data_IF_994682005589
#
_entry.id   IF_994682005589
#
_cell.length_a   1.000
_cell.length_b   1.000
_cell.length_c   1.000
_cell.angle_alpha   90.00
_cell.angle_beta   90.00
_cell.angle_gamma   90.00
#
_symmetry.space_group_name_H-M   'P 1'
#
loop_
_entity.id
_entity.type
_entity.pdbx_description
1 polymer ?
#
# COMPACT_ATOMS: atom_id res chain seq x y z
N UNK A 1 0.40 19.21 2.65
CA UNK A 1 0.30 18.39 2.51
C UNK A 1 0.79 18.26 1.21
N UNK A 2 1.33 18.78 0.29
CA UNK A 2 2.48 18.42 -0.49
C UNK A 2 3.70 19.46 -0.01
N UNK A 3 4.64 18.83 0.29
CA UNK A 3 6.59 19.53 0.13
C UNK A 3 7.41 19.13 -1.03
N UNK A 4 7.48 20.27 -1.51
CA UNK A 4 8.44 20.23 -2.98
C UNK A 4 9.99 20.41 -2.68
N UNK A 5 10.52 20.33 -2.74
CA UNK A 5 11.74 20.25 -2.93
C UNK A 5 12.63 20.03 -4.34
N UNK A 6 13.51 21.24 -5.00
CA UNK A 6 13.97 21.09 -6.11
C UNK A 6 15.33 21.65 -5.97
N UNK A 7 16.18 20.47 -6.77
CA UNK A 7 17.62 20.51 -6.35
C UNK A 7 18.37 20.74 -7.86
N UNK A 8 18.91 21.30 -8.78
CA UNK A 8 19.25 21.61 -9.88
C UNK A 8 20.91 21.47 -9.63
N UNK A 9 21.97 19.81 -9.57
CA UNK A 9 23.42 20.39 -9.63
C UNK A 9 23.88 20.54 -10.78
N UNK A 10 23.51 20.44 -11.82
CA UNK A 10 23.79 21.49 -13.40
C UNK A 10 23.94 22.86 -13.48
N UNK A 11 22.86 23.91 -12.60
CA UNK A 11 23.35 24.78 -12.78
C UNK A 11 22.15 25.29 -11.21
N UNK A 12 23.11 25.82 -10.37
CA UNK A 12 22.83 25.78 -9.40
C UNK A 12 21.63 26.67 -9.13
N UNK A 13 20.41 27.49 -8.46
CA UNK A 13 19.65 28.21 -8.07
C UNK A 13 18.85 28.33 -9.38
N UNK A 14 19.16 27.68 -10.35
CA UNK A 14 17.77 28.04 -11.60
C UNK A 14 17.07 26.67 -11.81
N UNK A 15 16.12 26.94 -12.26
CA UNK A 15 14.93 26.15 -12.63
C UNK A 15 15.39 24.95 -13.34
N UNK A 16 14.31 23.65 -13.28
CA UNK A 16 15.06 22.68 -13.47
C UNK A 16 13.97 22.22 -14.79
N UNK A 17 15.05 22.40 -16.26
CA UNK A 17 14.29 22.29 -17.46
C UNK A 17 15.13 20.90 -18.14
N UNK A 18 13.82 20.00 -18.56
CA UNK A 18 14.27 19.03 -19.37
C UNK A 18 13.99 18.38 -20.24
N UNK A 19 14.19 17.90 -21.45
CA UNK A 19 13.63 17.63 -22.86
C UNK A 19 12.70 16.49 -22.58
N UNK A 20 11.85 16.21 -22.31
CA UNK A 20 11.03 14.75 -21.67
C UNK A 20 9.54 15.03 -22.49
N UNK A 21 8.80 13.87 -22.92
CA UNK A 21 6.97 13.99 -23.11
C UNK A 21 6.58 14.11 -21.88
N UNK A 22 5.88 14.98 -21.87
CA UNK A 22 5.22 16.24 -20.83
C UNK A 22 3.92 15.20 -19.98
N UNK A 23 3.26 14.56 -21.08
CA UNK A 23 2.36 13.20 -20.94
C UNK A 23 2.61 12.24 -20.17
N UNK A 24 4.06 11.63 -20.30
CA UNK A 24 4.63 10.00 -19.81
C UNK A 24 4.68 10.92 -18.38
N UNK A 25 5.46 11.83 -17.98
CA UNK A 25 5.96 12.54 -16.96
C UNK A 25 4.85 12.83 -15.87
N UNK A 26 4.01 13.12 -16.35
CA UNK A 26 2.56 13.69 -15.98
C UNK A 26 2.17 12.38 -15.50
N UNK A 27 2.09 11.53 -15.99
CA UNK A 27 1.27 9.83 -15.74
C UNK A 27 1.74 9.11 -14.84
N UNK A 28 3.05 9.20 -14.71
CA UNK A 28 3.27 8.72 -13.46
C UNK A 28 3.53 9.11 -12.42
N UNK A 29 3.86 10.67 -12.49
CA UNK A 29 3.34 11.64 -10.93
C UNK A 29 2.08 11.63 -10.45
N UNK A 30 0.92 11.63 -11.42
CA UNK A 30 -0.30 11.78 -10.98
C UNK A 30 -0.71 10.10 -10.18
N UNK A 31 -0.13 9.34 -11.07
CA UNK A 31 -0.47 7.81 -10.38
C UNK A 31 -0.16 7.34 -9.19
N UNK A 32 1.74 8.50 -8.95
CA UNK A 32 2.58 7.96 -7.71
C UNK A 32 1.69 8.50 -6.70
N UNK A 33 1.04 10.57 -6.85
CA UNK A 33 0.61 11.11 -5.93
C UNK A 33 -0.47 10.53 -5.54
N UNK A 34 -1.69 10.30 -6.71
CA UNK A 34 -3.04 9.69 -6.08
C UNK A 34 -2.18 8.18 -5.27
N UNK A 35 -1.85 7.56 -5.10
CA UNK A 35 -1.54 6.38 -4.14
C UNK A 35 -0.91 6.77 -2.96
N UNK A 36 0.03 7.67 -2.86
CA UNK A 36 0.95 8.22 -1.90
C UNK A 36 -0.36 9.05 -1.02
N UNK A 37 -1.16 9.86 -1.33
CA UNK A 37 -2.29 10.45 -0.83
C UNK A 37 -3.40 9.89 0.05
N UNK A 38 -3.89 8.44 -0.95
CA UNK A 38 -4.78 7.27 -0.44
C UNK A 38 -4.16 6.48 0.80
N UNK A 39 -2.59 6.41 0.52
CA UNK A 39 -2.13 5.50 1.87
C UNK A 39 -2.07 6.45 3.04
N UNK A 40 -2.02 7.94 2.72
CA UNK A 40 -1.56 8.61 3.89
C UNK A 40 -2.52 8.66 4.36
N UNK A 41 -4.27 9.33 4.06
CA UNK A 41 -5.15 9.04 4.61
C UNK A 41 -5.72 8.11 4.81
N UNK A 42 -5.80 6.56 4.23
CA UNK A 42 -5.97 5.64 4.70
C UNK A 42 -5.27 5.04 6.16
N UNK A 43 -4.05 5.45 6.00
CA UNK A 43 -3.19 5.22 7.87
C UNK A 43 -3.66 6.12 8.85
N UNK A 44 -3.70 7.44 8.28
CA UNK A 44 -4.23 8.21 9.37
C UNK A 44 -5.72 8.10 9.78
N UNK A 45 -6.61 7.87 9.13
CA UNK A 45 -7.83 7.43 9.86
C UNK A 45 -7.68 5.86 10.73
N UNK A 46 -6.84 5.59 10.25
CA UNK A 46 -6.73 3.89 10.57
C UNK A 46 -5.80 4.19 12.26
N UNK A 47 -4.93 5.20 12.39
CA UNK A 47 -4.43 5.47 13.72
C UNK A 47 -5.02 6.00 14.53
N UNK A 48 -5.29 7.41 13.47
CA UNK A 48 -6.71 8.15 14.93
C UNK A 48 -7.91 7.90 15.07
N UNK A 49 -8.76 7.15 14.33
CA UNK A 49 -10.01 6.68 14.27
C UNK A 49 -10.81 7.94 13.37
N UNK A 50 -12.29 7.62 13.47
CA UNK A 50 -12.67 8.78 12.32
C UNK A 50 -12.95 9.58 12.28
N UNK A 51 -12.64 10.25 14.01
CA UNK A 51 -13.57 11.47 14.80
C UNK A 51 -12.43 12.17 14.39
N UNK A 52 -11.26 12.18 14.06
CA UNK A 52 -9.86 13.07 13.99
C UNK A 52 -10.28 13.98 12.23
N UNK A 53 -10.72 14.70 12.61
CA UNK A 53 -11.49 15.72 11.26
C UNK A 53 -10.44 16.93 11.35
N UNK A 54 -9.21 17.06 11.45
CA UNK A 54 -8.36 18.31 11.98
C UNK A 54 -7.39 17.58 10.70
N UNK A 55 -7.36 18.23 9.30
CA UNK A 55 -7.07 17.99 8.54
C UNK A 55 -5.30 18.20 8.80
N UNK A 56 -5.03 19.75 9.75
CA UNK A 56 -4.04 19.83 10.03
C UNK A 56 -2.71 18.49 10.78
N UNK A 57 -3.37 17.41 10.71
CA UNK A 57 -2.37 16.23 11.36
C UNK A 57 -2.28 15.42 10.24
N UNK A 58 -2.30 15.79 9.14
CA UNK A 58 -2.01 14.56 8.21
C UNK A 58 -0.69 14.87 7.74
N UNK A 59 0.23 13.62 7.64
CA UNK A 59 1.30 13.90 7.38
C UNK A 59 1.37 14.03 5.50
N UNK A 60 2.43 15.25 5.87
CA UNK A 60 3.03 15.46 4.10
C UNK A 60 3.48 14.56 3.06
N UNK A 61 2.93 14.30 1.68
CA UNK A 61 3.80 13.52 0.69
C UNK A 61 5.09 14.54 0.67
N UNK A 62 6.26 13.93 0.86
CA UNK A 62 7.32 14.46 0.40
C UNK A 62 7.56 14.42 -1.34
N UNK A 63 7.76 15.57 -2.08
CA UNK A 63 8.48 15.31 -3.52
C UNK A 63 10.14 15.58 -3.64
N UNK A 64 10.86 15.04 -3.83
CA UNK A 64 12.19 15.76 -4.04
C UNK A 64 12.64 15.55 -5.74
N UNK A 65 12.75 16.25 -6.24
CA UNK A 65 13.33 16.69 -7.57
C UNK A 65 15.27 17.05 -7.60
N UNK A 66 15.35 16.26 -8.32
CA UNK A 66 16.98 16.38 -8.71
C UNK A 66 17.82 15.99 -10.32
N UNK A 67 17.76 17.08 -10.44
CA UNK A 67 18.69 17.12 -11.62
C UNK A 67 20.37 17.07 -11.84
N UNK A 68 20.87 15.93 -11.77
CA UNK A 68 22.06 15.49 -11.99
C UNK A 68 22.80 15.32 -13.42
N UNK A 69 23.73 15.17 -13.40
CA UNK A 69 24.54 15.37 -14.97
C UNK A 69 23.48 14.89 -16.14
N UNK A 70 23.21 13.42 -15.55
CA UNK A 70 22.41 12.23 -16.72
C UNK A 70 21.40 12.05 -16.35
N UNK A 71 20.76 12.21 -15.34
CA UNK A 71 19.92 11.58 -14.96
C UNK A 71 18.79 12.85 -14.43
N UNK A 72 17.42 12.74 -14.85
CA UNK A 72 16.48 13.23 -13.38
C UNK A 72 15.96 12.46 -12.52
N UNK A 73 16.14 12.70 -11.32
CA UNK A 73 15.79 11.65 -10.56
C UNK A 73 14.31 12.52 -9.86
N UNK A 74 13.16 11.99 -9.34
CA UNK A 74 12.15 12.20 -8.72
C UNK A 74 11.33 11.50 -7.77
N UNK A 75 12.25 12.14 -6.33
CA UNK A 75 11.85 11.05 -5.42
C UNK A 75 10.16 11.21 -4.73
N UNK A 76 9.38 10.90 -4.44
CA UNK A 76 7.81 10.82 -3.85
C UNK A 76 8.12 9.82 -2.43
N UNK A 77 7.63 10.43 -1.11
CA UNK A 77 7.72 9.92 0.12
C UNK A 77 6.56 10.32 0.74
N UNK A 78 5.97 9.07 1.18
CA UNK A 78 4.97 9.06 2.04
C UNK A 78 5.31 8.38 3.64
N UNK A 79 4.01 8.67 3.82
CA UNK A 79 3.57 8.38 5.50
C UNK A 79 2.59 7.47 5.62
N UNK A 80 1.92 6.93 4.63
CA UNK A 80 0.97 5.80 4.23
C UNK A 80 1.40 4.71 5.09
N UNK A 81 1.74 4.40 6.34
CA UNK A 81 2.44 3.30 6.72
C UNK A 81 2.78 1.98 6.01
N UNK A 82 3.51 1.91 4.96
CA UNK A 82 4.24 1.03 4.04
C UNK A 82 3.27 0.09 3.65
N UNK A 83 4.18 -0.85 3.08
CA UNK A 83 3.92 -2.11 2.64
C UNK A 83 4.93 -3.45 2.83
N UNK A 84 4.39 -4.04 3.46
CA UNK A 84 5.15 -5.21 3.58
C UNK A 84 5.87 -6.09 2.81
N UNK A 85 7.49 -6.59 2.96
CA UNK A 85 8.66 -7.05 1.49
C UNK A 85 7.15 -7.96 0.72
N UNK A 86 6.60 -8.97 0.97
CA UNK A 86 6.46 -10.11 0.66
C UNK A 86 5.05 -9.46 -0.39
N UNK A 87 4.77 -8.26 0.15
CA UNK A 87 3.36 -8.14 -0.90
C UNK A 87 4.16 -6.75 -1.88
N UNK A 88 5.04 -6.50 -1.99
CA UNK A 88 6.12 -5.49 -2.58
C UNK A 88 6.35 -5.42 -4.15
N UNK A 89 6.60 -7.34 -3.95
CA UNK A 89 6.85 -7.36 -5.57
C UNK A 89 5.77 -7.82 -6.13
N UNK A 90 4.39 -7.64 -5.74
CA UNK A 90 3.10 -7.95 -6.38
C UNK A 90 2.59 -6.44 -6.57
N UNK A 91 3.08 -5.08 -6.42
CA UNK A 91 1.98 -3.97 -6.58
C UNK A 91 2.14 -3.91 -7.81
N UNK A 92 3.57 -4.01 -9.03
CA UNK A 92 3.92 -4.14 -10.03
C UNK A 92 2.81 -5.36 -11.14
N UNK A 93 2.19 -6.06 -10.33
CA UNK A 93 1.43 -7.31 -10.78
C UNK A 93 0.20 -6.33 -11.85
N UNK A 94 0.06 -6.31 -13.02
CA UNK A 94 -1.33 -6.03 -13.37
C UNK A 94 -2.66 -6.55 -13.02
N UNK A 95 -3.56 -6.10 -12.67
CA UNK A 95 -4.85 -6.07 -12.10
C UNK A 95 -4.64 -6.63 -10.50
N UNK A 96 -3.37 -6.29 -9.70
CA UNK A 96 -2.98 -6.32 -8.19
C UNK A 96 -3.43 -4.68 -7.61
N UNK A 97 -4.50 -4.87 -6.79
CA UNK A 97 -5.22 -3.61 -5.97
C UNK A 97 -5.38 -4.01 -4.95
N UNK A 98 -5.40 -3.16 -3.64
CA UNK A 98 -5.82 -3.50 -2.35
C UNK A 98 -7.00 -2.61 -2.01
N UNK A 99 -7.66 -1.59 -3.57
CA UNK A 99 -8.75 -1.18 -3.12
C UNK A 99 -10.11 -2.14 -3.85
N UNK A 100 -10.96 -1.61 -2.84
CA UNK A 100 -12.06 -2.61 -3.43
C UNK A 100 -12.56 -2.21 -5.03
N UNK A 101 -12.75 -3.14 -6.00
CA UNK A 101 -12.87 -3.05 -7.29
C UNK A 101 -14.48 -1.81 -7.57
N UNK A 102 -14.12 -1.22 -8.34
CA UNK A 102 -15.46 -0.43 -8.85
C UNK A 102 -16.69 -1.44 -9.01
N UNK A 103 -17.49 -0.65 -8.54
CA UNK A 103 -18.84 -1.07 -9.20
C UNK A 103 -19.03 -0.70 -10.85
N UNK A 104 -19.88 -0.94 -11.88
CA UNK A 104 -20.02 -0.95 -13.09
C UNK A 104 -20.80 0.08 -12.97
N UNK A 105 -21.40 0.60 -12.40
CA UNK A 105 -22.45 1.99 -12.70
C UNK A 105 -21.83 3.40 -12.47
N UNK A 106 -21.71 3.61 -13.69
CA UNK A 106 -21.01 5.04 -14.75
C UNK A 106 -20.68 6.48 -14.38
N UNK A 107 -20.96 6.27 -12.67
CA UNK A 107 -21.28 8.00 -11.99
C UNK A 107 -19.57 8.34 -11.16
N UNK A 108 -19.58 7.65 -11.23
CA UNK A 108 -18.01 7.91 -10.69
C UNK A 108 -16.89 7.06 -10.68
N UNK A 109 -15.77 7.34 -11.24
CA UNK A 109 -14.66 6.84 -11.96
C UNK A 109 -13.86 6.91 -10.29
N UNK A 110 -13.43 5.44 -10.03
CA UNK A 110 -12.98 5.58 -8.38
C UNK A 110 -11.36 5.78 -8.95
N UNK A 111 -11.40 6.39 -7.28
CA UNK A 111 -9.34 7.00 -7.32
C UNK A 111 -8.58 5.77 -7.34
N UNK A 112 -8.89 4.73 -7.09
CA UNK A 112 -7.88 3.52 -7.10
C UNK A 112 -9.10 2.45 -7.38
N UNK A 113 -8.42 1.38 -7.78
CA UNK A 113 -9.31 -0.17 -8.07
C UNK A 113 -8.56 -0.89 -9.19
N UNK A 114 -8.06 -0.26 -10.32
CA UNK A 114 -8.27 -0.90 -11.78
C UNK A 114 -6.90 -1.88 -11.66
N UNK A 115 -5.85 -1.51 -10.82
CA UNK A 115 -4.55 -2.34 -10.79
C UNK A 115 -3.40 -1.90 -11.83
N UNK A 116 -3.78 -0.61 -12.55
CA UNK A 116 -2.94 -0.58 -13.60
C UNK A 116 -2.12 0.52 -13.73
N UNK A 117 -2.07 1.71 -12.53
CA UNK A 117 -1.20 2.58 -12.33
C UNK A 117 0.19 2.27 -12.52
N UNK A 118 0.75 1.60 -11.31
CA UNK A 118 2.22 2.01 -10.78
C UNK A 118 2.77 0.74 -12.23
N UNK A 119 2.16 -0.20 -12.58
CA UNK A 119 2.93 -1.15 -13.95
C UNK A 119 2.91 -0.08 -15.04
N UNK A 120 1.84 0.42 -15.55
CA UNK A 120 1.68 1.68 -16.71
C UNK A 120 3.17 2.56 -16.48
N UNK A 121 2.63 2.95 -14.98
CA UNK A 121 3.65 4.48 -14.89
C UNK A 121 4.86 3.77 -15.01
N UNK A 122 5.68 2.75 -14.76
CA UNK A 122 6.84 1.96 -14.82
C UNK A 122 7.27 1.67 -16.19
N UNK A 123 6.38 1.44 -16.97
CA UNK A 123 6.10 1.44 -18.14
C UNK A 123 6.61 2.53 -19.04
N UNK A 124 5.74 3.79 -18.83
CA UNK A 124 6.31 5.18 -19.23
C UNK A 124 7.57 5.24 -18.52
N UNK A 125 8.09 5.10 -17.51
CA UNK A 125 9.52 5.24 -17.14
C UNK A 125 10.49 4.77 -18.10
N UNK A 126 10.91 3.40 -18.25
CA UNK A 126 11.63 2.85 -19.08
C UNK A 126 11.10 2.66 -20.43
N UNK A 127 10.49 3.27 -21.11
CA UNK A 127 10.44 3.11 -22.37
C UNK A 127 11.38 4.17 -22.76
N UNK A 128 12.26 5.25 -22.46
CA UNK A 128 13.08 5.97 -22.64
C UNK A 128 14.58 5.65 -21.56
N UNK A 129 14.84 4.88 -21.53
CA UNK A 129 15.52 3.97 -20.23
C UNK A 129 15.55 4.23 -18.99
N UNK A 130 14.94 5.23 -18.38
CA UNK A 130 14.07 5.29 -16.84
C UNK A 130 13.94 4.11 -16.11
N UNK A 131 13.76 4.61 -14.89
CA UNK A 131 12.82 3.51 -14.37
C UNK A 131 12.14 3.76 -13.29
N UNK A 132 10.99 3.39 -12.58
CA UNK A 132 10.56 3.63 -11.79
C UNK A 132 10.59 2.10 -10.39
N UNK A 133 11.03 2.64 -9.29
CA UNK A 133 11.21 1.79 -8.05
C UNK A 133 10.65 2.48 -6.82
N UNK A 134 10.28 1.30 -6.60
CA UNK A 134 9.48 1.30 -4.99
C UNK A 134 10.43 0.78 -3.89
N UNK A 135 10.69 1.64 -3.04
CA UNK A 135 11.33 0.96 -1.50
C UNK A 135 9.93 1.62 -0.25
N UNK A 136 9.74 0.16 0.11
CA UNK A 136 8.38 0.54 1.31
C UNK A 136 9.02 -0.14 2.81
N UNK A 137 9.04 0.89 3.74
CA UNK A 137 9.07 0.39 5.51
C UNK A 137 7.62 0.25 5.87
N UNK A 138 7.72 -1.10 6.03
CA UNK A 138 6.25 -1.65 6.83
C UNK A 138 6.14 -0.83 8.45
N UNK A 139 5.00 -0.43 8.37
CA UNK A 139 4.57 0.68 9.40
C UNK A 139 5.16 2.36 9.76
N UNK A 140 5.40 2.49 8.54
CA UNK A 140 6.08 3.94 8.62
C UNK A 140 5.56 4.32 6.70
N UNK A 141 6.16 4.16 5.97
CA UNK A 141 5.67 4.45 4.72
C UNK A 141 5.98 3.90 3.35
N UNK A 142 6.20 5.15 2.01
CA UNK A 142 6.98 4.52 0.75
C UNK A 142 7.39 5.72 0.24
N UNK A 143 8.40 4.86 -0.40
CA UNK A 143 9.32 6.01 -1.06
C UNK A 143 9.31 5.23 -2.70
N UNK A 144 8.74 6.38 -3.26
CA UNK A 144 8.83 5.90 -4.91
C UNK A 144 9.43 6.90 -5.54
N UNK A 145 10.82 6.13 -6.17
CA UNK A 145 12.08 6.57 -6.94
C UNK A 145 11.28 6.75 -8.32
N UNK A 146 11.63 7.75 -9.13
CA UNK A 146 11.29 7.96 -11.02
C UNK A 146 13.08 7.97 -10.97
N UNK A 147 13.58 7.59 -11.83
CA UNK A 147 15.00 7.78 -13.06
C UNK A 147 14.60 7.98 -14.74
N UNK A 148 14.92 9.14 -15.08
CA UNK A 148 14.58 9.85 -16.25
C UNK A 148 15.83 9.92 -16.91
N UNK A 149 16.36 9.87 -18.21
CA UNK A 149 17.18 10.12 -18.84
C UNK A 149 16.85 11.44 -19.23
N UNK A 150 18.08 13.01 -18.46
CA UNK A 150 17.97 14.23 -18.48
C UNK A 150 18.70 14.94 -19.54
N UNK A 151 19.36 13.82 -20.83
CA UNK A 151 20.30 14.03 -21.61
C UNK A 151 19.15 13.51 -22.96
N UNK A 152 18.92 14.21 -24.27
CA UNK A 152 17.73 13.14 -25.80
C UNK A 152 19.24 12.47 -25.81
N UNK A 153 20.48 12.37 -26.17
CA UNK A 153 21.06 11.07 -27.30
C UNK A 153 21.10 10.09 -26.01
N UNK A 154 20.68 9.98 -24.87
CA UNK A 154 20.72 8.94 -23.88
C UNK A 154 18.86 8.40 -23.60
N UNK A 155 18.28 8.79 -24.35
CA UNK A 155 16.66 8.80 -24.20
C UNK A 155 16.39 8.26 -24.97
N UNK A 156 16.77 6.87 -25.39
CA UNK A 156 16.27 5.87 -26.76
C UNK A 156 15.54 5.34 -26.28
N UNK A 157 14.36 4.87 -27.46
CA UNK A 157 13.31 4.06 -27.48
C UNK A 157 13.45 2.41 -26.61
N UNK A 158 13.02 1.83 -25.38
CA UNK A 158 12.81 0.86 -25.23
C UNK A 158 12.14 -0.15 -25.65
N UNK A 159 11.73 -0.65 -27.37
CA UNK A 159 11.00 -1.76 -28.15
C UNK A 159 11.38 -3.44 -27.72
N UNK A 160 10.20 -3.80 -27.26
CA UNK A 160 10.19 -5.49 -27.59
C UNK A 160 10.24 -5.94 -28.82
N UNK A 161 11.23 -6.71 -28.85
CA UNK A 161 11.83 -7.11 -30.08
C UNK A 161 11.29 -8.92 -29.78
N UNK A 162 10.50 -9.31 -31.02
CA UNK A 162 9.98 -10.53 -30.99
C UNK A 162 10.65 -11.66 -31.86
N UNK A 163 11.54 -12.53 -31.04
CA UNK A 163 12.48 -13.65 -31.70
C UNK A 163 12.72 -14.58 -30.61
N UNK A 164 13.90 -15.39 -30.62
CA UNK A 164 14.02 -16.64 -30.34
C UNK A 164 13.80 -16.99 -28.99
N UNK A 165 14.40 -15.62 -27.95
CA UNK A 165 14.38 -15.73 -27.03
C UNK A 165 12.90 -15.19 -26.06
N UNK A 166 12.19 -14.47 -26.77
CA UNK A 166 11.21 -13.94 -26.48
C UNK A 166 9.84 -15.09 -26.94
N UNK A 167 10.13 -15.65 -27.69
CA UNK A 167 9.45 -17.46 -28.26
C UNK A 167 9.58 -18.20 -27.05
N UNK A 168 10.66 -18.32 -26.20
CA UNK A 168 11.20 -19.09 -25.48
C UNK A 168 10.65 -19.03 -24.19
N UNK A 169 10.48 -17.55 -23.47
CA UNK A 169 9.81 -17.14 -22.46
C UNK A 169 8.22 -17.05 -22.81
N UNK A 170 7.74 -17.29 -23.51
CA UNK A 170 6.11 -17.82 -24.13
C UNK A 170 5.89 -18.70 -23.62
N UNK A 171 6.53 -19.63 -24.47
CA UNK A 171 6.44 -21.22 -24.55
C UNK A 171 6.94 -22.26 -23.38
N UNK A 172 7.55 -21.77 -22.30
CA UNK A 172 8.63 -22.24 -21.27
C UNK A 172 7.49 -22.71 -20.76
N UNK A 173 7.84 -24.12 -20.59
CA UNK A 173 6.87 -24.85 -19.05
C UNK A 173 6.67 -24.47 -17.94
N UNK A 174 6.19 -24.61 -16.72
CA UNK A 174 6.27 -24.45 -15.13
C UNK A 174 7.54 -25.27 -14.66
N UNK A 175 8.64 -24.79 -14.24
CA UNK A 175 9.68 -25.47 -13.71
C UNK A 175 9.91 -25.96 -12.66
N UNK A 176 10.32 -26.57 -11.82
CA UNK A 176 10.39 -26.83 -10.36
C UNK A 176 10.98 -25.87 -9.81
N UNK A 177 10.49 -25.31 -8.54
CA UNK A 177 11.45 -24.16 -7.77
C UNK A 177 12.61 -24.73 -7.81
N UNK A 178 13.72 -23.82 -7.88
CA UNK A 178 15.51 -23.70 -7.48
C UNK A 178 15.42 -23.81 -6.44
N UNK A 179 14.42 -23.09 -5.19
CA UNK A 179 14.85 -23.29 -3.76
C UNK A 179 13.90 -24.42 -3.23
N UNK A 180 14.55 -24.62 -1.88
CA UNK A 180 13.41 -25.37 -1.42
C UNK A 180 12.52 -25.04 -0.70
N UNK A 181 11.47 -25.24 -0.11
CA UNK A 181 9.68 -24.53 0.40
C UNK A 181 9.51 -25.32 1.40
N UNK A 182 9.65 -24.74 2.75
CA UNK A 182 8.62 -25.26 3.76
C UNK A 182 7.06 -25.38 3.61
N UNK A 183 6.98 -26.88 3.52
CA UNK A 183 5.00 -26.94 3.33
C UNK A 183 4.72 -26.17 4.70
N UNK A 184 3.31 -25.69 4.64
CA UNK A 184 3.15 -24.66 5.46
C UNK A 184 2.15 -25.65 6.78
N UNK A 185 3.14 -25.49 7.80
CA UNK A 185 3.00 -26.64 8.95
C UNK A 185 1.28 -26.10 9.40
N UNK A 186 0.39 -27.43 8.89
CA UNK A 186 -1.18 -26.89 9.29
C UNK A 186 -0.69 -26.90 10.91
N UNK A 187 -1.14 -26.16 11.43
CA UNK A 187 -1.47 -25.64 13.04
C UNK A 187 -2.12 -26.54 13.47
N UNK A 188 -1.94 -27.76 14.64
CA UNK A 188 -3.12 -28.83 14.56
C UNK A 188 -3.84 -27.76 15.46
N UNK A 189 -5.22 -28.36 15.39
CA UNK A 189 -6.32 -27.55 16.24
C UNK A 189 -5.92 -27.43 17.75
N UNK A 190 -5.76 -26.32 18.61
CA UNK A 190 -5.85 -26.33 19.51
C UNK A 190 -6.31 -27.44 20.60
N UNK A 191 -5.40 -28.12 21.23
CA UNK A 191 -5.92 -29.56 22.22
C UNK A 191 -7.23 -28.44 22.89
N UNK A 192 -7.86 -29.11 22.94
CA UNK A 192 -9.41 -29.00 23.65
C UNK A 192 -8.93 -28.79 25.26
N UNK A 193 -9.20 -27.45 25.70
CA UNK A 193 -9.35 -27.22 26.89
C UNK A 193 -9.47 -28.20 27.64
N UNK A 194 -8.56 -29.09 28.76
CA UNK A 194 -9.27 -30.11 30.02
C UNK A 194 -10.05 -29.36 30.81
N UNK A 195 -11.21 -30.05 30.85
CA UNK A 195 -12.41 -29.63 31.40
C UNK A 195 -11.80 -29.96 33.06
N UNK A 196 -10.94 -30.32 33.61
CA UNK A 196 -10.63 -30.36 35.16
C UNK A 196 -9.67 -29.04 35.64
N UNK A 197 -9.63 -27.54 34.51
CA UNK A 197 -9.40 -26.19 35.02
C UNK A 197 -10.54 -25.33 35.46
N UNK A 198 -11.79 -26.17 35.54
CA UNK A 198 -13.11 -25.46 36.03
C UNK A 198 -13.45 -25.10 37.15
N UNK A 199 -12.72 -26.48 37.78
CA UNK A 199 -13.32 -26.23 39.55
C UNK A 199 -12.89 -25.88 40.74
N UNK A 200 -11.22 -25.21 40.16
CA UNK A 200 -10.38 -24.68 41.47
C UNK A 200 -10.74 -23.22 41.09
N UNK A 201 -11.59 -22.42 40.66
CA UNK A 201 -12.16 -21.01 41.21
C UNK A 201 -13.35 -21.04 41.64
N UNK A 202 -13.85 -21.94 41.88
CA UNK A 202 -14.93 -22.28 43.07
C UNK A 202 -14.98 -22.15 44.22
N UNK A 203 -13.29 -22.25 44.85
CA UNK A 203 -12.91 -22.33 46.39
C UNK A 203 -12.68 -20.98 46.76
N UNK A 204 -12.15 -19.70 45.83
CA UNK A 204 -11.61 -18.28 46.72
C UNK A 204 -12.85 -17.21 47.29
N UNK A 205 -13.34 -17.44 48.50
CA UNK A 205 -14.56 -16.53 49.01
C UNK A 205 -13.68 -15.90 49.61
N UNK A 206 -13.66 -14.44 48.59
CA UNK A 206 -13.05 -12.90 49.05
C UNK A 206 -14.35 -13.13 50.46
N UNK A 207 -14.03 -12.21 51.73
CA UNK A 207 -14.64 -12.05 52.84
C UNK A 207 -15.47 -10.11 51.96
N UNK A 208 -16.63 -10.34 51.36
CA UNK A 208 -17.46 -9.10 51.89
C UNK A 208 -17.56 -8.47 52.77
N UNK A 209 -16.81 -6.90 52.27
CA UNK A 209 -17.37 -5.86 53.50
C UNK A 209 -18.63 -5.43 52.86
N UNK A 210 -19.66 -5.24 54.00
CA UNK A 210 -21.00 -4.79 53.80
C UNK A 210 -20.86 -3.02 53.73
N UNK A 211 -21.39 -2.31 52.58
CA UNK A 211 -22.63 -1.36 53.25
C UNK A 211 -23.90 -1.57 52.63
N UNK A 212 -25.13 -0.57 53.44
CA UNK A 212 -26.19 -0.74 53.66
C UNK A 212 -27.11 -0.23 51.92
N UNK A 213 -28.16 -0.88 52.21
CA UNK A 213 -29.35 -0.91 51.17
C UNK A 213 -30.06 0.35 51.24
N UNK A 214 -30.94 1.38 50.73
CA UNK A 214 -31.81 0.86 49.29
C UNK A 214 -32.67 1.89 48.94
N UNK A 215 -33.44 1.84 47.78
CA UNK A 215 -34.23 1.00 46.82
C UNK A 215 -34.31 1.03 45.75
N UNK A 216 -35.27 0.25 45.04
CA UNK A 216 -35.63 0.21 43.74
C UNK A 216 -36.59 1.28 42.62
N UNK A 217 -36.60 0.96 41.15
CA UNK A 217 -37.48 0.55 40.32
C UNK A 217 -37.56 0.17 39.41
N UNK A 218 -37.94 -1.02 38.75
CA UNK A 218 -38.64 -1.51 37.78
C UNK A 218 -38.41 -1.57 36.03
N UNK A 219 -37.89 -2.48 35.80
CA UNK A 219 -38.41 -3.23 34.51
C UNK A 219 -38.11 -2.36 33.25
N UNK A 220 -38.25 -3.05 31.94
CA UNK A 220 -38.56 -4.43 30.88
C UNK A 220 -37.90 -4.85 29.50
N UNK A 221 -38.51 -6.02 29.30
CA UNK A 221 -37.60 -6.95 28.69
C UNK A 221 -37.33 -7.00 26.82
N UNK A 222 -36.56 -7.74 26.39
CA UNK A 222 -36.35 -8.21 25.32
C UNK A 222 -36.47 -8.09 24.19
N UNK A 223 -35.57 -7.89 23.15
CA UNK A 223 -35.36 -9.26 21.92
C UNK A 223 -34.01 -8.94 21.16
N UNK A 224 -33.58 -10.04 20.91
CA UNK A 224 -32.44 -11.13 19.85
C UNK A 224 -33.26 -10.94 18.48
N UNK A 225 -32.08 -10.72 17.81
CA UNK A 225 -31.96 -11.40 16.35
C UNK A 225 -30.57 -11.19 16.01
N UNK A 226 -29.91 -12.28 15.87
CA UNK A 226 -28.92 -12.54 15.06
C UNK A 226 -28.59 -12.59 13.70
N UNK A 227 -27.54 -12.13 12.74
CA UNK A 227 -26.84 -12.29 11.56
C UNK A 227 -25.46 -12.97 11.91
N UNK A 228 -24.68 -13.90 12.10
CA UNK A 228 -23.69 -13.80 11.65
C UNK A 228 -23.02 -13.94 9.74
N UNK A 229 -22.56 -12.59 9.99
CA UNK A 229 -21.53 -12.98 8.43
C UNK A 229 -20.30 -12.72 8.55
N UNK A 230 -19.10 -14.12 8.97
CA UNK A 230 -18.04 -14.40 9.00
C UNK A 230 -17.36 -13.69 7.58
N UNK A 231 -16.93 -12.15 7.74
CA UNK A 231 -16.26 -11.58 6.79
C UNK A 231 -14.65 -11.75 7.52
N UNK A 232 -13.89 -12.28 6.41
CA UNK A 232 -12.41 -12.76 6.72
C UNK A 232 -11.78 -11.69 6.18
N UNK A 233 -11.54 -11.43 7.59
CA UNK A 233 -10.33 -9.87 7.32
C UNK A 233 -9.30 -9.65 6.24
N UNK A 234 -9.68 -9.97 5.10
CA UNK A 234 -8.56 -8.91 4.26
C UNK A 234 -8.13 -8.22 4.73
N UNK A 235 -6.55 -8.39 5.03
CA UNK A 235 -5.89 -7.42 5.51
C UNK A 235 -5.27 -5.78 4.21
N UNK A 236 -6.27 -5.02 4.56
CA UNK A 236 -6.20 -3.66 3.60
C UNK A 236 -4.32 -3.42 3.64
N UNK A 237 -3.77 -3.47 2.95
CA UNK A 237 -2.52 -2.92 2.72
C UNK A 237 -2.65 -1.56 2.03
N UNK A 238 -2.62 -0.33 2.13
CA UNK A 238 -2.34 0.70 1.55
C UNK A 238 -1.02 0.79 0.52
N UNK A 239 -1.30 1.48 -0.37
CA UNK A 239 0.24 2.19 -1.62
C UNK A 239 0.18 3.36 -1.58
#
# INVERSE_FOLDING_TARGET
MLDLRCFNTRIPDQQISVPLVPLHLYYIVFELLKNSMRATIEHHHRVKGFDADSSDDLAEVRACIVLGAENLSIKISDRGGGVPSAKLANLFHYLYSTAPKPSRDDSNTPFAGYGYGLPISRLYARYFLGDLSLTSMDGYGTDAVISLKAVPSQACELLPVYGASSRRFITMAREAPDYCFQKPTTIPPAPALDPTISADISAARVKSVKPKLAPETTTTKTKSISSSSSSGKAERVAI
#
